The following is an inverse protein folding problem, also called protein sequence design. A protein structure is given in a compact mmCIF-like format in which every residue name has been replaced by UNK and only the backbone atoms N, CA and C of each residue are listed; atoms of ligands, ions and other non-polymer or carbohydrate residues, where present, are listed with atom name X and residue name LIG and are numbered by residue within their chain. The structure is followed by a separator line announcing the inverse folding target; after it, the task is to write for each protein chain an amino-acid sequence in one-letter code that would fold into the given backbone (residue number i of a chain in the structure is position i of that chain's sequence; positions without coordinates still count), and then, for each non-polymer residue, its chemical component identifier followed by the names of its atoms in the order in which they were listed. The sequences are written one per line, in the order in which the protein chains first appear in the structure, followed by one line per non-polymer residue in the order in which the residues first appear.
data_IF_262107080185
#
_entry.id   IF_262107080185
#
_cell.length_a   1.000
_cell.length_b   1.000
_cell.length_c   1.000
_cell.angle_alpha   90.00
_cell.angle_beta   90.00
_cell.angle_gamma   90.00
#
_symmetry.space_group_name_H-M   'P 1'
#
loop_
_entity.id
_entity.type
_entity.pdbx_description
1 polymer ?
#
# COMPACT_ATOMS: atom_id res chain seq x y z
N UNK A 1 -20.78 2.06 5.17
CA UNK A 1 -21.36 0.27 4.75
C UNK A 1 -21.49 0.42 3.36
N UNK A 2 -20.98 -0.39 2.71
CA UNK A 2 -21.23 -0.47 0.94
C UNK A 2 -21.53 -1.89 1.21
N UNK A 3 -22.86 -2.44 0.92
CA UNK A 3 -22.96 -3.70 0.24
C UNK A 3 -23.91 -3.65 -0.89
N UNK A 4 -24.28 -4.89 -1.69
CA UNK A 4 -23.59 -5.14 -3.41
C UNK A 4 -25.18 -5.58 -3.44
N UNK A 5 -25.58 -5.33 -4.61
CA UNK A 5 -26.88 -5.85 -5.26
C UNK A 5 -26.24 -6.27 -6.61
N UNK A 6 -25.82 -7.23 -7.25
CA UNK A 6 -26.35 -8.03 -8.86
C UNK A 6 -25.46 -7.21 -9.49
N UNK A 7 -23.89 -7.64 -10.36
CA UNK A 7 -23.15 -8.42 -10.95
C UNK A 7 -22.23 -9.46 -10.77
N UNK A 8 -21.47 -10.45 -11.67
CA UNK A 8 -20.57 -11.47 -10.96
C UNK A 8 -19.39 -10.99 -10.63
N UNK A 9 -19.09 -9.68 -11.07
CA UNK A 9 -18.09 -8.82 -10.62
C UNK A 9 -18.12 -8.57 -8.67
N UNK A 10 -19.62 -8.47 -8.13
CA UNK A 10 -19.88 -7.92 -6.73
C UNK A 10 -19.54 -9.07 -5.94
N UNK A 11 -19.22 -10.31 -6.25
CA UNK A 11 -19.19 -11.16 -5.16
C UNK A 11 -17.27 -11.60 -4.61
N UNK A 12 -16.33 -10.45 -5.75
CA UNK A 12 -15.04 -10.91 -5.60
C UNK A 12 -14.80 -9.57 -4.25
N UNK A 13 -15.69 -8.34 -4.45
CA UNK A 13 -14.98 -7.32 -3.87
C UNK A 13 -15.89 -7.50 -2.70
N UNK A 14 -17.32 -7.90 -1.96
CA UNK A 14 -17.66 -8.61 -0.99
C UNK A 14 -16.68 -9.20 0.14
N UNK A 15 -16.24 -9.99 -0.88
CA UNK A 15 -14.95 -10.77 0.08
C UNK A 15 -13.72 -10.24 0.45
N UNK A 16 -13.27 -9.21 -0.25
CA UNK A 16 -11.92 -8.87 -0.41
C UNK A 16 -11.86 -7.33 0.85
N UNK A 17 -13.36 -6.80 0.76
CA UNK A 17 -12.75 -5.37 1.79
C UNK A 17 -12.96 -6.08 3.26
N UNK A 18 -12.30 -5.29 4.37
CA UNK A 18 -12.84 -5.53 5.63
C UNK A 18 -12.88 -4.21 6.15
N UNK A 19 -13.27 -4.01 7.27
CA UNK A 19 -13.55 -2.56 8.05
C UNK A 19 -12.33 -2.26 9.21
N UNK A 20 -11.69 -1.45 9.07
CA UNK A 20 -10.62 -1.08 10.49
C UNK A 20 -10.21 0.63 10.06
N UNK A 21 -9.52 0.64 11.34
CA UNK A 21 -9.04 1.88 11.69
C UNK A 21 -7.47 2.01 12.25
N UNK A 22 -6.74 3.04 11.80
CA UNK A 22 -5.50 2.93 12.02
C UNK A 22 -5.19 4.75 12.41
N UNK A 23 -4.37 4.76 13.50
CA UNK A 23 -4.14 6.08 14.31
C UNK A 23 -2.39 6.63 14.08
N UNK A 24 -1.85 7.41 13.55
CA UNK A 24 -0.14 7.78 13.44
C UNK A 24 -0.40 9.23 13.88
N UNK A 25 0.65 8.83 15.04
CA UNK A 25 1.25 10.52 15.43
C UNK A 25 2.53 10.91 14.95
N UNK A 26 2.13 11.92 13.72
CA UNK A 26 3.38 12.48 12.96
C UNK A 26 4.11 13.42 14.03
N UNK A 27 5.45 13.83 14.05
CA UNK A 27 5.84 15.05 14.77
C UNK A 27 6.60 15.38 13.89
N UNK A 28 7.22 17.07 13.60
CA UNK A 28 8.06 17.60 13.03
C UNK A 28 9.06 18.02 14.42
N UNK A 29 10.04 17.81 14.62
CA UNK A 29 11.18 17.76 15.75
C UNK A 29 12.38 17.74 15.32
N UNK A 30 13.48 18.95 15.13
CA UNK A 30 15.19 18.42 15.02
C UNK A 30 15.27 17.85 15.94
N UNK A 31 15.27 18.05 16.85
CA UNK A 31 15.49 17.02 18.29
C UNK A 31 14.72 16.36 19.02
N UNK A 32 14.39 15.05 18.12
CA UNK A 32 13.54 13.95 18.29
C UNK A 32 14.53 12.70 19.11
N UNK A 33 14.24 13.18 20.24
CA UNK A 33 15.27 11.47 21.28
C UNK A 33 14.70 10.43 21.45
N UNK A 34 13.31 10.06 20.59
CA UNK A 34 12.77 8.97 21.10
C UNK A 34 13.26 7.89 20.63
N UNK A 35 13.67 6.71 21.23
CA UNK A 35 14.46 5.75 21.44
C UNK A 35 14.18 5.15 20.11
N UNK A 36 13.05 4.72 19.00
CA UNK A 36 13.20 3.90 18.29
C UNK A 36 11.41 3.86 17.72
N UNK A 37 11.81 4.86 16.78
CA UNK A 37 10.45 5.43 15.95
C UNK A 37 10.92 5.63 14.40
N UNK A 38 10.73 5.61 13.29
CA UNK A 38 11.12 6.36 12.20
C UNK A 38 10.76 7.34 11.70
N UNK A 39 11.75 8.09 11.25
CA UNK A 39 11.70 9.47 9.87
C UNK A 39 11.01 9.14 9.00
N UNK A 40 10.56 10.02 8.72
CA UNK A 40 10.10 10.32 6.81
C UNK A 40 10.88 10.58 6.65
N UNK A 41 11.67 10.29 5.15
CA UNK A 41 12.87 10.82 4.37
C UNK A 41 12.19 11.21 2.73
N UNK A 42 11.03 11.16 2.76
CA UNK A 42 10.89 11.47 1.35
C UNK A 42 9.54 11.09 0.61
N UNK A 43 9.15 11.46 -0.13
CA UNK A 43 7.85 10.86 -1.04
C UNK A 43 7.98 10.81 -2.58
N UNK A 44 7.17 9.86 -3.50
CA UNK A 44 6.90 9.91 -4.76
C UNK A 44 5.46 9.03 -5.14
N UNK A 45 5.15 10.44 -5.65
CA UNK A 45 3.66 9.52 -6.50
C UNK A 45 3.94 9.71 -8.09
N UNK A 46 3.27 8.40 -8.30
CA UNK A 46 3.40 8.20 -9.92
C UNK A 46 1.46 7.67 -10.51
N UNK A 47 1.50 8.72 -11.21
CA UNK A 47 -0.66 8.41 -12.17
C UNK A 47 0.45 8.13 -13.14
N UNK A 48 -0.55 6.87 -13.10
CA UNK A 48 -0.87 5.88 -14.41
C UNK A 48 -1.31 6.23 -15.62
N UNK A 49 -1.81 7.33 -15.99
CA UNK A 49 -2.66 8.02 -17.10
C UNK A 49 -3.18 7.56 -18.17
N UNK A 50 -2.89 6.60 -18.71
CA UNK A 50 -3.35 5.30 -19.36
C UNK A 50 -4.50 4.69 -18.68
N UNK A 51 -4.36 4.46 -17.36
CA UNK A 51 -5.50 3.48 -16.64
C UNK A 51 -6.02 4.63 -15.74
N UNK A 52 -6.22 5.90 -15.73
CA UNK A 52 -6.94 6.74 -14.97
C UNK A 52 -7.93 6.47 -14.36
N UNK A 53 -9.10 5.63 -15.33
CA UNK A 53 -10.45 5.38 -14.43
C UNK A 53 -10.47 3.76 -14.21
N UNK A 54 -9.18 3.06 -14.28
CA UNK A 54 -9.32 1.66 -13.76
C UNK A 54 -9.25 1.48 -12.58
N UNK A 55 -9.39 2.92 -11.50
CA UNK A 55 -9.63 2.47 -9.96
C UNK A 55 -10.31 3.99 -10.24
N UNK A 56 -11.84 3.87 -9.73
CA UNK A 56 -12.56 5.45 -9.41
C UNK A 56 -13.73 4.61 -8.55
N UNK A 57 -14.14 5.87 -7.96
CA UNK A 57 -15.38 5.87 -7.56
C UNK A 57 -16.83 6.75 -8.34
N UNK A 58 -17.31 5.83 -8.32
CA UNK A 58 -18.69 6.40 -8.94
C UNK A 58 -19.71 6.42 -7.83
N UNK A 59 -20.63 7.29 -8.38
CA UNK A 59 -21.63 8.04 -7.30
C UNK A 59 -22.86 6.82 -7.65
N UNK A 60 -23.51 6.00 -7.46
CA UNK A 60 -24.83 5.53 -7.61
C UNK A 60 -26.14 6.12 -6.81
N UNK A 61 -26.88 6.88 -8.20
CA UNK A 61 -27.82 7.74 -7.39
C UNK A 61 -28.99 7.44 -7.16
N UNK A 62 -29.16 6.20 -7.64
CA UNK A 62 -30.61 4.93 -7.18
C UNK A 62 -30.59 4.43 -5.70
N UNK A 63 -28.83 4.07 -5.36
CA UNK A 63 -28.73 3.46 -4.01
C UNK A 63 -27.98 4.98 -3.28
N UNK A 64 -27.94 6.02 -3.44
CA UNK A 64 -27.38 7.33 -2.68
C UNK A 64 -26.36 6.77 -2.19
N UNK A 65 -25.04 6.61 -2.57
CA UNK A 65 -24.16 5.56 -2.66
C UNK A 65 -22.56 5.78 -3.24
N UNK A 66 -21.36 5.73 -2.85
CA UNK A 66 -20.03 5.49 -3.70
C UNK A 66 -19.96 4.06 -3.89
N UNK A 67 -20.07 3.65 -5.18
CA UNK A 67 -19.43 2.41 -5.69
C UNK A 67 -17.85 2.54 -6.08
N UNK A 68 -17.39 1.30 -5.26
CA UNK A 68 -16.01 1.56 -5.92
C UNK A 68 -15.84 0.74 -7.13
N UNK A 69 -15.29 1.24 -8.37
CA UNK A 69 -14.91 0.58 -9.43
C UNK A 69 -13.77 0.28 -9.77
N UNK A 70 -13.33 -1.15 -9.61
CA UNK A 70 -11.65 -1.87 -10.11
C UNK A 70 -11.73 -2.62 -11.14
N UNK A 71 -10.94 -1.90 -12.39
CA UNK A 71 -10.94 -3.04 -13.05
C UNK A 71 -9.78 -4.13 -13.29
N UNK A 72 -10.48 -5.27 -13.76
CA UNK A 72 -9.73 -6.53 -13.97
C UNK A 72 -8.27 -7.05 -14.08
N UNK A 73 -7.51 -5.75 -14.61
CA UNK A 73 -6.01 -5.90 -15.32
C UNK A 73 -5.30 -5.07 -14.21
N UNK A 74 -5.76 -4.28 -13.25
CA UNK A 74 -5.14 -3.11 -12.94
C UNK A 74 -4.34 -3.93 -12.10
N UNK A 75 -4.50 -5.16 -10.90
CA UNK A 75 -3.34 -5.88 -10.65
C UNK A 75 -1.97 -5.75 -11.36
N UNK A 76 -1.68 -6.22 -12.42
CA UNK A 76 -0.69 -6.04 -13.18
C UNK A 76 -0.26 -4.85 -13.94
N UNK A 77 -1.54 -3.96 -14.06
CA UNK A 77 -1.14 -2.25 -14.35
C UNK A 77 -0.62 -1.66 -13.35
N UNK A 78 -0.97 -2.06 -12.24
CA UNK A 78 -0.13 -1.33 -11.09
C UNK A 78 1.47 -1.85 -10.23
N UNK A 79 1.31 -3.54 -10.82
CA UNK A 79 2.89 -3.70 -10.28
C UNK A 79 3.46 -3.19 -11.55
N UNK A 80 3.51 -3.20 -12.91
CA UNK A 80 4.35 -2.79 -14.05
C UNK A 80 4.86 -1.16 -13.94
N UNK A 81 3.90 -0.67 -13.52
CA UNK A 81 4.33 0.72 -12.83
C UNK A 81 4.67 1.01 -11.49
N UNK A 82 5.05 0.15 -10.80
CA UNK A 82 5.42 0.23 -9.24
C UNK A 82 6.49 0.56 -9.30
N UNK A 83 7.92 -0.18 -10.03
CA UNK A 83 9.51 0.35 -10.19
C UNK A 83 9.34 2.05 -10.77
N UNK A 84 8.90 2.85 -11.27
CA UNK A 84 8.64 3.97 -11.41
C UNK A 84 8.98 4.98 -10.28
N UNK A 85 7.97 5.26 -8.91
CA UNK A 85 8.01 5.80 -8.07
C UNK A 85 9.40 5.12 -7.20
N UNK A 86 9.27 3.99 -7.12
CA UNK A 86 10.10 3.41 -6.36
C UNK A 86 11.66 3.66 -7.04
N UNK A 87 12.34 3.55 -8.06
CA UNK A 87 13.36 4.17 -8.31
C UNK A 87 13.44 5.43 -8.11
N UNK A 88 12.48 6.77 -8.48
CA UNK A 88 12.72 8.01 -8.02
C UNK A 88 12.86 8.21 -6.69
N UNK A 89 12.18 7.51 -5.75
CA UNK A 89 12.30 7.90 -4.56
C UNK A 89 13.74 7.08 -3.75
N UNK A 90 13.81 6.64 -4.45
CA UNK A 90 15.67 5.48 -4.04
C UNK A 90 16.58 6.43 -4.34
N UNK A 91 16.86 6.44 -5.94
CA UNK A 91 17.60 7.69 -6.60
C UNK A 91 17.79 8.98 -5.66
N UNK A 92 16.74 9.41 -5.24
CA UNK A 92 16.53 11.20 -4.61
C UNK A 92 17.52 10.90 -3.11
N UNK A 93 17.50 9.70 -2.47
CA UNK A 93 18.47 9.63 -1.71
C UNK A 93 19.58 8.76 -1.71
N UNK A 94 20.12 8.30 -3.23
CA UNK A 94 21.50 7.80 -2.87
C UNK A 94 20.94 6.81 -2.51
N UNK A 95 19.85 5.89 -2.72
CA UNK A 95 19.76 4.01 -2.26
C UNK A 95 19.35 3.41 -3.66
N UNK A 96 19.59 2.31 -2.97
CA UNK A 96 19.23 1.15 -3.81
C UNK A 96 18.30 -0.07 -3.10
N UNK A 97 17.41 -0.61 -4.25
CA UNK A 97 16.16 -1.07 -3.52
C UNK A 97 16.94 -2.04 -2.27
N UNK A 98 17.76 -3.30 -2.70
CA UNK A 98 19.13 -3.53 -1.39
C UNK A 98 19.07 -2.92 0.00
N UNK A 99 18.99 -1.61 -0.20
CA UNK A 99 19.66 -0.94 1.18
C UNK A 99 17.97 -1.24 2.47
N UNK A 100 17.12 -1.63 1.53
CA UNK A 100 15.79 -1.58 1.80
C UNK A 100 15.70 -2.85 2.62
N UNK A 101 15.37 -2.78 3.77
CA UNK A 101 15.35 -3.87 4.66
C UNK A 101 13.48 -3.83 4.94
N UNK A 102 13.03 -3.53 5.25
CA UNK A 102 11.02 -3.06 5.27
C UNK A 102 10.53 -3.12 4.37
N UNK A 103 9.34 -4.02 4.22
CA UNK A 103 8.70 -3.43 2.48
C UNK A 103 7.37 -3.46 3.36
N UNK A 104 6.25 -2.58 3.36
CA UNK A 104 5.05 -2.12 3.65
C UNK A 104 4.58 -1.77 2.65
N UNK A 105 3.62 -3.10 1.99
CA UNK A 105 3.08 -2.52 0.52
C UNK A 105 1.12 -2.68 1.32
N UNK A 106 0.29 -1.96 0.52
CA UNK A 106 -0.68 -1.63 0.68
C UNK A 106 -1.45 -3.32 0.62
N UNK A 107 -2.45 -3.92 1.48
CA UNK A 107 -3.01 -5.22 0.86
C UNK A 107 -4.45 -5.11 0.19
N UNK A 108 -4.32 -4.17 -1.01
CA UNK A 108 -5.67 -4.46 -1.96
C UNK A 108 -5.78 -5.37 -2.31
N UNK A 109 -5.38 -6.82 -2.23
CA UNK A 109 -5.61 -7.97 -2.76
C UNK A 109 -4.03 -8.61 -2.76
N UNK A 110 -4.53 -10.56 -3.12
CA UNK A 110 -3.96 -11.08 -3.20
C UNK A 110 -2.96 -10.75 -4.97
N UNK A 111 -3.47 -10.61 -5.69
CA UNK A 111 -3.30 -10.42 -7.35
C UNK A 111 -2.30 -8.64 -7.50
N UNK A 112 -2.30 -8.01 -6.59
CA UNK A 112 -1.78 -7.06 -6.72
C UNK A 112 -0.40 -6.83 -6.02
N UNK A 113 -0.48 -7.57 -4.79
CA UNK A 113 1.05 -7.83 -3.53
C UNK A 113 1.99 -8.60 -4.38
N UNK A 114 1.09 -10.08 -5.38
CA UNK A 114 1.84 -10.46 -6.24
C UNK A 114 2.50 -9.95 -7.32
N UNK A 115 1.84 -8.72 -8.08
CA UNK A 115 2.74 -8.62 -9.25
C UNK A 115 3.22 -7.43 -8.70
N UNK A 116 3.14 -6.50 -7.39
CA UNK A 116 4.59 -5.16 -7.09
C UNK A 116 5.26 -6.25 -6.74
N UNK A 117 5.25 -7.44 -5.92
CA UNK A 117 6.65 -8.46 -5.75
C UNK A 117 7.16 -9.03 -6.58
N UNK A 118 6.73 -9.84 -7.66
CA UNK A 118 7.33 -9.77 -9.13
C UNK A 118 7.88 -8.83 -9.59
N UNK A 119 7.40 -7.46 -10.04
CA UNK A 119 7.85 -6.58 -10.71
C UNK A 119 8.93 -5.51 -10.06
N UNK A 120 8.64 -5.75 -8.61
CA UNK A 120 9.94 -4.64 -7.70
C UNK A 120 11.10 -5.73 -7.42
N UNK A 121 10.54 -7.16 -7.30
CA UNK A 121 11.85 -8.29 -7.33
C UNK A 121 11.65 -8.24 -6.03
N UNK A 122 10.82 -8.41 -4.83
CA UNK A 122 11.01 -8.34 -3.71
C UNK A 122 10.68 -10.14 -2.92
N UNK A 123 10.63 -10.67 -2.18
CA UNK A 123 10.37 -11.56 -1.86
C UNK A 123 9.14 -11.66 -0.88
N UNK A 124 8.94 -13.46 -0.89
CA UNK A 124 7.24 -13.52 0.49
C UNK A 124 7.82 -13.41 1.58
N UNK A 125 8.91 -13.20 2.02
CA UNK A 125 9.19 -13.01 3.25
C UNK A 125 9.10 -11.11 3.32
N UNK A 126 9.48 -10.57 2.41
CA UNK A 126 9.54 -9.05 2.79
C UNK A 126 8.22 -8.14 2.45
N UNK A 127 7.14 -9.23 1.73
CA UNK A 127 5.53 -8.89 2.19
C UNK A 127 4.64 -9.97 3.11
N UNK A 128 5.25 -10.92 3.78
CA UNK A 128 4.67 -11.40 4.95
C UNK A 128 3.68 -10.87 5.80
N UNK A 129 4.14 -9.44 6.51
CA UNK A 129 2.80 -8.95 6.73
C UNK A 129 1.77 -7.87 6.61
N UNK A 130 1.78 -8.04 5.07
CA UNK A 130 0.93 -7.41 4.14
C UNK A 130 0.25 -8.57 3.52
N UNK A 131 0.59 -10.31 3.59
CA UNK A 131 -0.25 -11.21 3.25
C UNK A 131 -0.88 -11.54 4.81
N UNK A 132 -0.12 -11.42 5.77
CA UNK A 132 -0.39 -11.34 7.29
C UNK A 132 -2.24 -10.81 7.21
N UNK A 133 -2.28 -9.17 7.39
CA UNK A 133 -3.05 -8.35 7.42
C UNK A 133 -4.20 -8.91 6.56
N UNK A 134 -4.03 -8.99 5.05
CA UNK A 134 -4.94 -9.34 4.28
C UNK A 134 -5.79 -10.73 4.68
N UNK A 135 -4.57 -11.64 5.00
CA UNK A 135 -5.86 -12.73 5.03
C UNK A 135 -6.90 -12.66 6.42
N UNK A 136 -6.18 -11.59 7.37
CA UNK A 136 -6.81 -11.59 8.91
C UNK A 136 -8.37 -10.89 8.74
N UNK A 137 -7.68 -9.51 7.95
CA UNK A 137 -8.78 -8.34 8.00
C UNK A 137 -9.51 -8.16 6.39
N UNK A 138 -8.52 -8.67 5.22
CA UNK A 138 -8.86 -8.34 4.14
C UNK A 138 -7.95 -7.10 3.89
N UNK A 139 -9.06 -6.22 2.63
CA UNK A 139 -7.95 -4.80 2.29
C UNK A 139 -9.52 -3.74 3.42
N UNK A 140 -8.59 -3.19 4.54
CA UNK A 140 -8.75 -2.45 4.94
C UNK A 140 -8.58 -0.59 4.36
N UNK A 141 -8.66 -0.67 3.35
CA UNK A 141 -8.75 0.70 2.26
C UNK A 141 -7.05 0.98 2.87
N UNK A 142 -7.49 2.45 3.36
CA UNK A 142 -6.33 3.51 3.26
C UNK A 142 -5.45 3.07 4.58
N UNK A 143 -6.20 2.51 5.68
CA UNK A 143 -5.73 1.91 7.32
C UNK A 143 -4.68 0.65 6.90
N UNK A 144 -4.89 -0.33 5.50
CA UNK A 144 -3.92 -1.63 5.93
C UNK A 144 -2.98 -1.62 6.00
N UNK A 145 -1.74 -0.84 5.57
CA UNK A 145 -0.46 -0.79 5.74
C UNK A 145 0.01 -0.72 6.52
N UNK A 146 -0.58 0.67 7.33
CA UNK A 146 -0.80 0.55 8.64
C UNK A 146 -0.97 -0.33 10.08
N UNK A 147 -1.53 -1.50 9.49
CA UNK A 147 -1.60 -2.91 10.21
C UNK A 147 -0.48 -3.71 9.77
N UNK A 148 0.12 -3.43 8.62
CA UNK A 148 0.94 -4.15 8.18
C UNK A 148 2.32 -3.09 8.86
N UNK A 149 2.57 -2.53 9.34
CA UNK A 149 3.70 -1.63 9.84
C UNK A 149 3.17 -1.71 11.18
N UNK A 150 2.27 -2.09 12.21
CA UNK A 150 1.95 -2.86 13.40
C UNK A 150 2.90 -3.90 13.61
N UNK A 151 2.38 -4.93 12.31
CA UNK A 151 2.72 -6.24 12.78
C UNK A 151 4.30 -6.62 12.23
N UNK A 152 4.96 -5.55 11.38
CA UNK A 152 6.60 -5.14 11.50
C UNK A 152 7.01 -5.02 12.97
N UNK A 153 6.70 -3.52 13.57
CA UNK A 153 6.76 -3.26 15.01
C UNK A 153 7.08 -4.48 16.06
N UNK A 154 5.79 -4.90 15.62
CA UNK A 154 5.49 -6.23 17.08
C UNK A 154 6.52 -7.80 16.57
N UNK A 155 6.71 -7.53 15.73
CA UNK A 155 8.04 -8.97 15.31
C UNK A 155 9.58 -8.17 15.85
N UNK A 156 9.84 -7.17 16.29
CA UNK A 156 10.92 -6.71 17.46
C UNK A 156 12.05 -7.02 16.71
N UNK A 157 12.40 -7.31 14.93
CA UNK A 157 13.68 -7.20 14.24
C UNK A 157 13.69 -6.21 13.34
N UNK A 158 13.26 -4.81 13.34
CA UNK A 158 13.74 -3.83 13.07
C UNK A 158 15.15 -3.63 14.32
N UNK A 159 16.10 -2.39 13.09
CA UNK A 159 17.31 -1.99 14.01
C UNK A 159 17.33 -0.68 13.82
N UNK A 160 17.65 -0.07 14.26
CA UNK A 160 18.41 1.53 14.30
C UNK A 160 19.13 1.35 13.02
N UNK A 161 18.71 2.25 12.11
CA UNK A 161 19.34 2.67 10.58
C UNK A 161 18.94 1.93 9.55
N UNK A 162 18.02 1.02 9.89
CA UNK A 162 16.99 0.36 8.66
C UNK A 162 16.73 1.50 8.29
N UNK A 163 16.38 1.20 6.54
CA UNK A 163 15.07 1.42 5.98
C UNK A 163 14.13 0.60 5.19
N UNK A 164 12.95 1.54 5.43
CA UNK A 164 11.62 1.41 4.99
C UNK A 164 10.94 1.64 3.59
N UNK A 165 10.29 0.97 2.83
CA UNK A 165 9.53 1.59 2.04
C UNK A 165 8.18 1.21 2.17
N UNK A 166 7.37 2.37 2.17
CA UNK A 166 6.02 2.17 2.17
C UNK A 166 5.27 2.47 1.07
N UNK A 167 4.45 1.47 0.42
CA UNK A 167 3.70 1.65 -0.90
C UNK A 167 2.26 1.41 -0.57
N UNK A 168 1.75 2.44 -1.21
CA UNK A 168 0.00 2.36 -1.42
C UNK A 168 -0.31 2.78 -2.62
N UNK A 169 -1.88 2.20 -3.20
CA UNK A 169 -2.26 2.74 -4.62
C UNK A 169 -3.55 2.77 -4.27
N UNK A 170 -4.13 3.67 -5.02
CA UNK A 170 -5.56 4.27 -4.94
C UNK A 170 -6.36 4.59 -6.64
N UNK A 171 -7.40 5.51 -6.54
CA UNK A 171 -8.17 5.66 -7.36
C UNK A 171 -7.03 7.10 -8.32
N UNK A 172 -7.66 6.96 -9.64
CA UNK A 172 -6.61 8.08 -10.60
C UNK A 172 -6.06 6.58 -11.25
N UNK A 173 -5.84 5.70 -10.71
CA UNK A 173 -4.55 4.82 -10.85
C UNK A 173 -3.32 5.25 -10.14
N UNK A 174 -3.03 6.00 -9.28
CA UNK A 174 -2.12 6.20 -8.83
C UNK A 174 -1.44 5.30 -7.44
N UNK A 175 0.01 5.28 -8.10
CA UNK A 175 0.58 4.71 -7.01
C UNK A 175 1.62 5.73 -5.65
N UNK A 176 1.62 5.56 -4.71
CA UNK A 176 2.29 6.18 -3.82
C UNK A 176 3.30 5.50 -2.69
N UNK A 177 4.41 6.32 -2.78
CA UNK A 177 5.66 5.55 -2.10
C UNK A 177 6.22 6.26 -0.49
N UNK A 178 6.32 6.22 0.19
CA UNK A 178 7.02 6.82 1.17
C UNK A 178 8.37 6.40 1.63
N UNK A 179 9.61 6.89 1.47
CA UNK A 179 10.79 6.09 2.48
C UNK A 179 10.81 6.37 3.68
N UNK A 180 11.34 5.57 4.55
CA UNK A 180 11.21 5.82 6.58
C UNK A 180 12.71 5.10 7.00
N UNK A 181 13.07 5.80 7.57
CA UNK A 181 14.35 5.16 8.73
C UNK A 181 14.37 5.02 9.59
N UNK A 182 14.51 4.43 10.66
CA UNK A 182 14.84 3.92 11.80
C UNK A 182 15.61 4.72 12.57
#
# INVERSE_FOLDING_TARGET
MVNAVGEPSTTVRSRLFGDGAAAILVRASEKDERAFAPKILGFNSHIITSAIGAMRYDWDGEQNKFSFYLDRDIPYVVGANAEKPLTRLLDAHGLKRRHIAHWLVHSGGKKVVDAIKYNIGITEHDVRHTHSVLRDFGNLSSGSFLFSFQRLLQEGRVKRGDYGVMMTMGPGSTIETALIRW
#
